data_IF_647214755605
#
_entry.id   IF_647214755605
#
_cell.length_a   1.000
_cell.length_b   1.000
_cell.length_c   1.000
_cell.angle_alpha   90.00
_cell.angle_beta   90.00
_cell.angle_gamma   90.00
#
_symmetry.space_group_name_H-M   'P 1'
#
loop_
_entity.id
_entity.type
_entity.pdbx_description
1 polymer ?
#
# COMPACT_ATOMS: atom_id res chain seq x y z
N UNK A 1 -3.53 -3.17 25.60
CA UNK A 1 -4.68 -3.56 26.67
C UNK A 1 -3.64 -3.57 28.07
N UNK A 2 -2.25 -4.12 27.91
CA UNK A 2 -1.26 -4.16 29.04
C UNK A 2 -1.82 -2.67 29.89
N UNK A 3 -1.79 -1.21 29.23
CA UNK A 3 -1.63 0.25 30.10
C UNK A 3 -3.42 0.64 29.74
N UNK A 4 -3.73 -0.16 29.96
CA UNK A 4 -5.54 0.44 29.55
C UNK A 4 -5.65 1.15 27.94
N UNK A 5 -4.77 0.97 27.02
CA UNK A 5 -4.83 1.29 26.05
C UNK A 5 -5.86 1.11 24.66
N UNK A 6 -6.19 1.20 23.76
CA UNK A 6 -6.79 0.57 22.53
C UNK A 6 -6.00 0.69 21.13
N UNK A 7 -5.81 -0.27 20.82
CA UNK A 7 -5.39 -0.40 19.44
C UNK A 7 -5.95 -0.47 18.52
N UNK A 8 -5.44 0.60 17.35
CA UNK A 8 -6.49 1.06 16.07
C UNK A 8 -5.46 0.78 15.03
N UNK A 9 -5.46 -0.47 14.11
CA UNK A 9 -4.84 -0.27 12.63
C UNK A 9 -6.03 0.27 12.07
N UNK A 10 -5.12 1.01 10.92
CA UNK A 10 -5.40 1.64 9.45
C UNK A 10 -4.83 0.78 8.67
N UNK A 11 -5.60 -0.33 7.85
CA UNK A 11 -5.34 -1.35 7.03
C UNK A 11 -5.43 -0.98 5.66
N UNK A 12 -5.95 0.19 4.76
CA UNK A 12 -5.97 0.60 4.13
C UNK A 12 -5.12 0.27 2.62
N UNK A 13 -3.80 -0.04 3.08
CA UNK A 13 -2.76 -0.96 2.47
C UNK A 13 -3.11 -2.57 2.08
N UNK A 14 -3.51 -3.01 3.36
CA UNK A 14 -3.31 -4.38 3.78
C UNK A 14 -4.55 -5.21 3.17
N UNK A 15 -5.58 -4.72 3.60
CA UNK A 15 -6.85 -5.45 2.93
C UNK A 15 -6.90 -5.58 1.36
N UNK A 16 -7.07 -6.63 1.32
CA UNK A 16 -6.69 -7.61 0.06
C UNK A 16 -5.69 -8.10 -0.97
N UNK A 17 -4.81 -7.72 -0.13
CA UNK A 17 -2.91 -7.69 -0.32
C UNK A 17 -2.38 -8.66 0.84
N UNK A 18 -2.71 -8.81 1.68
CA UNK A 18 -1.91 -8.77 2.78
C UNK A 18 -2.86 -10.16 3.72
N UNK A 19 -2.33 -11.27 4.47
CA UNK A 19 -3.31 -12.37 4.99
C UNK A 19 -3.59 -13.60 3.70
N UNK A 20 -3.33 -14.51 4.41
CA UNK A 20 -3.51 -15.79 3.62
C UNK A 20 -5.30 -15.88 2.69
N UNK A 21 -6.24 -15.47 3.47
CA UNK A 21 -7.43 -15.02 2.87
C UNK A 21 -7.36 -13.40 2.67
N UNK A 22 -6.59 -12.37 2.61
CA UNK A 22 -6.81 -11.26 2.29
C UNK A 22 -7.31 -10.40 3.23
N UNK A 23 -7.54 -10.73 4.40
CA UNK A 23 -8.17 -9.61 5.85
C UNK A 23 -6.60 -9.33 6.28
N UNK A 24 -5.81 -8.66 5.62
CA UNK A 24 -4.84 -8.02 5.88
C UNK A 24 -3.91 -7.82 6.66
N UNK A 25 -3.10 -6.64 7.36
CA UNK A 25 -1.94 -6.88 8.13
C UNK A 25 -2.48 -7.44 9.71
N UNK A 26 -3.80 -7.65 10.12
CA UNK A 26 -3.97 -8.31 11.59
C UNK A 26 -3.91 -9.68 11.24
N UNK A 27 -4.37 -10.38 9.97
CA UNK A 27 -3.90 -11.82 9.83
C UNK A 27 -2.83 -11.93 9.57
N UNK A 28 -2.57 -11.19 9.00
CA UNK A 28 -0.59 -11.87 8.52
C UNK A 28 -0.27 -12.09 9.62
N UNK A 29 -0.09 -10.72 11.17
CA UNK A 29 0.60 -11.02 11.79
C UNK A 29 -0.52 -12.13 13.35
N UNK A 30 -1.28 -12.24 12.90
CA UNK A 30 -2.07 -13.22 13.90
C UNK A 30 -3.24 -12.22 15.30
N UNK A 31 -3.21 -11.16 14.84
CA UNK A 31 -3.91 -9.98 15.80
C UNK A 31 -5.18 -9.61 15.96
N UNK A 32 -5.87 -10.52 15.29
CA UNK A 32 -7.10 -10.00 14.61
C UNK A 32 -8.31 -9.91 15.78
N UNK A 33 -8.05 -10.74 16.53
CA UNK A 33 -8.76 -10.77 17.71
C UNK A 33 -8.34 -9.39 19.24
N UNK A 34 -7.03 -8.86 19.11
CA UNK A 34 -6.75 -7.70 19.69
C UNK A 34 -6.64 -6.68 19.52
N UNK A 35 -7.25 -6.12 18.24
CA UNK A 35 -7.91 -5.23 17.46
C UNK A 35 -9.14 -4.26 17.80
N UNK A 36 -8.93 -2.90 18.55
CA UNK A 36 -10.24 -2.92 19.08
C UNK A 36 -11.05 -2.00 17.65
N UNK A 37 -10.13 -1.27 16.97
CA UNK A 37 -10.71 -0.60 15.73
C UNK A 37 -9.80 -0.65 14.80
N UNK A 38 -10.66 -1.43 13.56
CA UNK A 38 -10.00 -0.81 11.99
C UNK A 38 -10.79 0.11 11.52
N UNK A 39 -9.54 0.68 10.62
CA UNK A 39 -10.00 1.44 9.20
C UNK A 39 -9.49 1.01 8.34
N UNK A 40 -10.15 1.69 7.03
CA UNK A 40 -9.78 1.30 5.65
C UNK A 40 -10.57 2.16 4.82
N UNK A 41 -9.83 2.01 3.29
CA UNK A 41 -10.29 2.67 2.25
C UNK A 41 -10.90 2.04 1.44
N UNK A 42 -11.65 2.46 0.64
CA UNK A 42 -12.53 2.37 -0.93
C UNK A 42 -11.77 2.03 -1.96
N UNK A 43 -11.04 3.04 -1.76
CA UNK A 43 -9.86 4.05 -2.71
C UNK A 43 -8.74 3.63 -3.37
N UNK A 44 -8.92 1.87 -2.98
CA UNK A 44 -7.27 0.95 -3.05
C UNK A 44 -7.97 -0.41 -3.92
N UNK A 45 -7.96 -1.82 -3.39
CA UNK A 45 -8.13 -2.68 -3.60
C UNK A 45 -9.21 -2.83 -3.97
N UNK A 46 -10.62 -2.44 -3.63
CA UNK A 46 -11.90 -2.21 -4.00
C UNK A 46 -12.37 -1.21 -5.38
N UNK A 47 -11.43 -0.54 -5.48
CA UNK A 47 -11.71 0.21 -6.16
C UNK A 47 -13.09 1.53 -6.74
N UNK A 48 -13.25 1.97 -5.19
CA UNK A 48 -14.67 2.61 -5.20
C UNK A 48 -14.28 3.90 -4.25
N UNK A 49 -15.03 4.50 -3.76
CA UNK A 49 -14.67 5.57 -2.78
C UNK A 49 -15.61 5.61 -1.75
N UNK A 50 -14.55 5.77 -0.42
CA UNK A 50 -14.94 6.25 0.89
C UNK A 50 -14.11 5.31 1.53
N UNK A 51 -14.65 4.82 2.81
CA UNK A 51 -13.84 4.21 4.01
C UNK A 51 -14.68 3.49 4.33
N UNK A 52 -13.98 2.62 5.47
CA UNK A 52 -15.05 2.09 6.61
C UNK A 52 -14.28 1.83 8.16
N UNK A 53 -15.18 2.03 8.96
CA UNK A 53 -14.81 2.02 10.31
C UNK A 53 -14.94 0.33 11.03
N UNK A 54 -14.79 -0.73 11.46
CA UNK A 54 -15.20 -1.71 12.21
C UNK A 54 -14.61 -1.12 13.60
N UNK A 55 -15.92 -1.77 14.49
CA UNK A 55 -15.89 -1.37 15.94
C UNK A 55 -16.57 -1.81 16.66
N UNK A 56 -16.44 -2.11 18.15
CA UNK A 56 -17.65 -2.67 19.04
C UNK A 56 -18.99 -1.91 18.40
N UNK A 57 -20.09 -2.40 18.36
CA UNK A 57 -21.15 -2.28 18.49
C UNK A 57 -21.56 -0.79 18.87
N UNK A 58 -20.92 -0.89 20.00
CA UNK A 58 -21.80 1.06 20.54
C UNK A 58 -21.06 1.52 20.55
N UNK A 59 -19.47 1.83 20.56
CA UNK A 59 -18.87 2.41 19.36
C UNK A 59 -19.51 2.82 17.82
N UNK A 60 -19.83 2.04 17.21
CA UNK A 60 -20.12 2.13 15.95
C UNK A 60 -21.27 2.78 15.53
N UNK A 61 -22.33 2.14 16.92
CA UNK A 61 -23.33 3.17 17.10
C UNK A 61 -22.94 4.71 17.49
N UNK A 62 -22.12 5.14 18.42
CA UNK A 62 -21.64 6.20 18.85
C UNK A 62 -21.17 7.05 17.44
N UNK A 63 -20.10 6.26 16.55
CA UNK A 63 -19.65 7.33 15.73
C UNK A 63 -20.94 7.50 14.55
N UNK A 64 -21.55 6.68 14.39
CA UNK A 64 -22.94 6.99 13.30
C UNK A 64 -24.06 8.00 13.36
N UNK A 65 -23.63 8.81 14.73
CA UNK A 65 -24.44 9.85 15.22
C UNK A 65 -24.02 11.04 16.01
N UNK A 66 -22.51 10.84 15.93
CA UNK A 66 -21.98 11.82 16.59
C UNK A 66 -20.89 12.58 15.24
N UNK A 67 -20.06 11.22 13.98
CA UNK A 67 -19.04 12.22 13.87
C UNK A 67 -20.12 12.99 12.85
N UNK A 68 -18.93 14.27 12.06
CA UNK A 68 -19.59 15.05 11.40
C UNK A 68 -19.98 14.71 9.72
N UNK A 69 -19.12 13.32 9.44
CA UNK A 69 -19.59 12.84 8.44
C UNK A 69 -20.87 12.24 8.42
N UNK A 70 -21.47 12.17 9.24
CA UNK A 70 -23.15 11.67 9.25
C UNK A 70 -23.95 12.82 8.50
N UNK A 71 -23.58 13.98 8.12
CA UNK A 71 -24.47 14.88 7.64
C UNK A 71 -23.51 15.42 6.35
N UNK A 72 -23.04 14.93 5.73
CA UNK A 72 -22.37 14.82 4.43
C UNK A 72 -22.91 14.02 3.35
N UNK A 73 -22.64 13.56 2.16
CA UNK A 73 -23.18 12.93 1.05
C UNK A 73 -22.02 11.79 1.45
N UNK A 74 -22.51 10.61 1.36
CA UNK A 74 -22.18 9.66 1.58
C UNK A 74 -21.93 8.40 0.33
N UNK A 75 -21.26 7.62 0.45
CA UNK A 75 -20.83 6.53 -0.84
C UNK A 75 -22.19 6.21 -1.42
N UNK A 76 -22.40 6.38 -2.95
CA UNK A 76 -23.76 6.25 -3.42
C UNK A 76 -23.81 4.69 -3.38
N UNK A 77 -24.90 4.19 -3.43
CA UNK A 77 -25.58 3.08 -3.72
C UNK A 77 -24.84 2.15 -4.72
N UNK A 78 -24.57 2.28 -6.57
CA UNK A 78 -23.83 1.84 -7.13
C UNK A 78 -22.55 1.30 -6.49
N UNK A 79 -21.94 2.31 -6.23
CA UNK A 79 -20.00 2.56 -5.71
C UNK A 79 -20.47 1.29 -4.34
N UNK A 80 -21.52 1.43 -3.53
CA UNK A 80 -21.00 -0.01 -2.00
C UNK A 80 -21.44 -1.52 -2.84
N UNK A 81 -22.14 -1.22 -4.32
CA UNK A 81 -22.91 -2.63 -5.15
C UNK A 81 -20.96 -3.32 -5.11
N UNK A 82 -20.49 -2.12 -5.95
CA UNK A 82 -19.48 -2.34 -6.74
C UNK A 82 -18.38 -3.25 -5.13
N UNK A 83 -18.37 -2.17 -4.09
CA UNK A 83 -17.47 -2.99 -2.81
C UNK A 83 -17.48 -4.38 -2.67
N UNK A 84 -18.82 -4.48 -2.37
CA UNK A 84 -19.77 -6.42 -2.00
C UNK A 84 -19.51 -6.78 -2.90
N UNK A 85 -19.12 -6.13 -4.89
CA UNK A 85 -18.73 -7.57 -5.53
C UNK A 85 -17.06 -7.64 -5.24
N UNK A 86 -16.19 -6.64 -5.33
CA UNK A 86 -14.60 -6.75 -4.94
C UNK A 86 -14.37 -7.58 -3.86
N UNK A 87 -15.47 -7.55 -3.01
CA UNK A 87 -15.44 -8.64 -1.38
C UNK A 87 -15.61 -9.99 -1.72
N UNK A 88 -16.50 -10.30 -2.72
CA UNK A 88 -16.47 -11.51 -3.08
C UNK A 88 -15.18 -12.04 -3.64
N UNK A 89 -15.15 -11.43 -5.22
CA UNK A 89 -13.64 -11.49 -6.06
C UNK A 89 -12.16 -11.69 -5.08
N UNK A 90 -12.20 -11.31 -4.04
CA UNK A 90 -11.07 -11.68 -2.95
C UNK A 90 -11.30 -12.72 -2.59
N UNK A 91 -12.56 -13.16 -2.26
CA UNK A 91 -12.68 -14.36 -1.61
C UNK A 91 -12.84 -15.70 -3.08
N UNK A 92 -13.56 -15.38 -4.07
CA UNK A 92 -13.69 -16.21 -4.74
C UNK A 92 -12.48 -16.38 -5.90
N UNK A 93 -11.31 -15.63 -5.81
CA UNK A 93 -10.27 -15.37 -6.88
C UNK A 93 -9.20 -15.08 -6.21
N UNK A 94 -8.54 -15.86 -5.66
CA UNK A 94 -7.27 -15.82 -4.54
C UNK A 94 -6.04 -15.76 -5.66
N UNK A 95 -6.18 -16.26 -6.60
CA UNK A 95 -4.84 -16.28 -7.59
C UNK A 95 -4.43 -14.93 -7.99
N UNK A 96 -5.13 -13.75 -8.03
CA UNK A 96 -4.81 -12.65 -7.90
C UNK A 96 -3.84 -11.85 -7.00
N UNK A 97 -4.17 -12.01 -5.81
CA UNK A 97 -3.34 -12.62 -4.38
C UNK A 97 -2.01 -12.84 -4.56
N UNK A 98 -2.08 -14.60 -5.07
CA UNK A 98 -1.00 -15.21 -5.54
C UNK A 98 0.09 -14.07 -6.34
N UNK A 99 -0.52 -13.93 -7.41
CA UNK A 99 -0.56 -13.14 -8.34
C UNK A 99 0.47 -12.30 -8.31
N UNK A 100 0.13 -11.42 -7.25
CA UNK A 100 0.83 -10.11 -6.60
C UNK A 100 1.82 -10.26 -5.82
N UNK A 101 1.94 -11.28 -4.95
CA UNK A 101 2.94 -11.89 -4.06
C UNK A 101 4.01 -12.21 -4.69
N UNK A 102 3.86 -12.91 -6.18
CA UNK A 102 4.93 -13.18 -7.19
C UNK A 102 5.50 -11.99 -7.67
N UNK A 103 4.73 -10.50 -7.67
CA UNK A 103 5.56 -9.93 -8.09
C UNK A 103 6.24 -9.19 -7.55
N UNK A 104 5.63 -8.85 -6.40
CA UNK A 104 6.09 -8.54 -5.10
C UNK A 104 7.98 -9.18 -4.79
N UNK A 105 7.67 -10.20 -4.80
CA UNK A 105 8.77 -11.03 -4.25
C UNK A 105 9.78 -10.34 -5.40
N UNK A 106 9.54 -10.55 -6.48
CA UNK A 106 10.25 -10.69 -7.81
C UNK A 106 10.87 -9.32 -7.64
N UNK A 107 10.10 -8.53 -7.28
CA UNK A 107 10.54 -6.84 -7.86
C UNK A 107 11.67 -6.11 -6.87
N UNK A 108 11.17 -6.91 -5.65
CA UNK A 108 11.85 -6.42 -4.52
C UNK A 108 13.72 -7.03 -4.68
N UNK A 109 13.26 -8.44 -4.75
CA UNK A 109 14.57 -9.29 -5.06
C UNK A 109 15.33 -8.39 -5.64
N UNK A 110 14.77 -7.71 -7.81
CA UNK A 110 15.55 -7.10 -8.33
C UNK A 110 15.86 -6.07 -7.19
N UNK A 111 15.62 -4.95 -7.05
CA UNK A 111 15.91 -4.04 -6.53
C UNK A 111 17.10 -4.24 -5.20
N UNK A 112 16.81 -5.24 -4.22
CA UNK A 112 17.97 -5.62 -3.51
C UNK A 112 19.42 -6.41 -4.11
N UNK A 113 19.03 -6.80 -5.23
CA UNK A 113 20.52 -7.10 -6.16
C UNK A 113 20.90 -6.11 -7.16
N UNK A 114 19.98 -5.27 -7.21
CA UNK A 114 20.55 -3.34 -7.49
C UNK A 114 21.60 -2.57 -6.43
N UNK A 115 21.07 -3.36 -5.10
CA UNK A 115 21.57 -2.23 -3.93
C UNK A 115 20.82 -1.42 -3.05
N UNK A 116 19.66 -1.43 -4.23
CA UNK A 116 18.60 -0.51 -3.50
C UNK A 116 18.03 -0.80 -2.03
N UNK A 117 18.07 0.07 -1.09
CA UNK A 117 17.22 0.03 0.25
C UNK A 117 15.83 0.19 -0.02
N UNK A 118 15.14 -0.92 0.17
CA UNK A 118 13.79 -1.26 0.08
C UNK A 118 13.22 -1.46 1.35
N UNK A 119 13.90 -1.31 2.80
CA UNK A 119 13.32 -1.32 3.97
C UNK A 119 12.87 -3.15 4.18
N UNK A 120 11.71 -2.83 5.13
CA UNK A 120 11.31 -4.45 5.55
C UNK A 120 9.79 -4.65 5.39
N UNK A 121 9.37 -3.60 3.84
CA UNK A 121 7.98 -4.11 3.59
C UNK A 121 7.64 -5.65 3.09
N UNK A 122 6.49 -5.66 3.46
CA UNK A 122 5.90 -7.13 2.64
C UNK A 122 4.91 -6.77 2.13
N UNK A 123 4.50 -5.75 1.97
CA UNK A 123 3.07 -5.42 1.00
C UNK A 123 3.47 -5.19 -0.69
N UNK A 124 2.47 -4.70 -1.16
CA UNK A 124 2.50 -4.35 -2.68
C UNK A 124 2.97 -2.70 -2.70
N UNK A 125 3.50 -2.06 -1.95
CA UNK A 125 3.82 -0.67 -1.73
C UNK A 125 5.20 -0.95 -1.44
N UNK A 126 6.21 -0.71 -1.96
CA UNK A 126 8.01 -1.03 -2.10
C UNK A 126 8.58 0.42 -1.89
N UNK A 127 9.24 0.60 -1.11
CA UNK A 127 9.82 2.03 -0.68
C UNK A 127 11.31 1.73 -1.32
N UNK A 128 11.67 2.24 -2.46
CA UNK A 128 13.07 2.67 -2.48
C UNK A 128 14.06 3.71 -2.18
N UNK A 129 14.66 3.37 -1.09
CA UNK A 129 15.06 4.54 0.23
C UNK A 129 16.02 5.32 -0.64
N UNK A 130 16.04 6.41 -0.68
CA UNK A 130 17.50 7.67 -1.51
C UNK A 130 17.98 8.21 -0.21
N UNK A 131 17.08 9.07 0.40
CA UNK A 131 17.66 9.85 1.66
C UNK A 131 18.02 11.09 1.31
N UNK A 132 18.03 11.73 0.16
CA UNK A 132 18.93 12.89 -0.33
C UNK A 132 17.38 13.48 -1.28
N UNK A 133 16.51 14.57 -0.75
CA UNK A 133 15.46 15.15 -1.59
C UNK A 133 15.37 15.35 -2.97
N UNK A 134 16.94 16.02 -3.64
CA UNK A 134 17.08 15.92 -4.88
C UNK A 134 16.84 15.22 -5.77
N UNK A 135 17.95 14.25 -5.36
CA UNK A 135 18.38 13.32 -6.00
C UNK A 135 16.54 12.08 -6.08
N UNK A 136 15.99 12.19 -4.88
CA UNK A 136 14.37 11.61 -5.03
C UNK A 136 13.58 12.06 -6.10
N UNK A 137 13.33 13.55 -6.17
CA UNK A 137 13.12 14.53 -7.35
C UNK A 137 13.54 13.67 -8.22
N UNK A 138 14.90 13.99 -8.82
CA UNK A 138 15.20 13.72 -10.15
C UNK A 138 15.45 12.21 -10.33
N UNK A 139 15.64 11.16 -9.69
CA UNK A 139 14.84 9.74 -9.90
C UNK A 139 13.62 9.85 -10.04
N UNK A 140 12.95 10.13 -9.51
CA UNK A 140 10.88 10.01 -9.88
C UNK A 140 10.60 10.73 -11.19
N UNK A 141 11.76 11.85 -11.95
CA UNK A 141 11.40 12.60 -13.08
C UNK A 141 12.36 11.82 -14.21
N UNK A 142 13.57 11.01 -13.49
CA UNK A 142 13.92 10.09 -14.63
C UNK A 142 12.94 8.84 -15.26
N UNK A 143 12.53 8.05 -13.95
CA UNK A 143 11.45 7.18 -14.41
C UNK A 143 10.38 7.72 -14.79
N UNK A 144 9.46 8.84 -14.53
CA UNK A 144 8.36 9.22 -15.47
C UNK A 144 8.64 9.42 -16.88
N UNK A 145 10.00 9.75 -17.12
CA UNK A 145 10.60 9.84 -18.47
C UNK A 145 10.87 8.32 -19.14
N UNK A 146 11.30 7.30 -18.84
CA UNK A 146 11.57 6.02 -18.63
C UNK A 146 10.25 5.56 -19.17
N UNK A 147 8.75 6.23 -18.76
CA UNK A 147 7.45 5.77 -18.96
C UNK A 147 7.18 5.07 -17.77
N UNK A 148 7.45 5.15 -16.55
CA UNK A 148 7.02 4.82 -15.20
C UNK A 148 6.57 5.46 -14.57
N UNK A 149 5.62 5.49 -14.12
CA UNK A 149 4.92 6.28 -13.12
C UNK A 149 4.92 6.13 -11.26
N UNK A 150 5.45 7.05 -10.57
CA UNK A 150 5.87 6.60 -9.60
C UNK A 150 5.68 8.10 -8.52
N UNK A 151 5.82 8.03 -7.41
CA UNK A 151 5.46 8.96 -6.21
C UNK A 151 6.86 9.27 -5.71
N UNK A 152 7.83 10.47 -5.61
CA UNK A 152 8.64 10.75 -4.73
C UNK A 152 7.64 11.12 -3.69
N UNK A 153 8.41 10.53 -2.93
CA UNK A 153 7.70 11.00 -0.96
C UNK A 153 8.86 11.82 -0.39
N UNK A 154 8.91 12.83 0.22
CA UNK A 154 9.43 14.01 0.42
C UNK A 154 8.94 14.54 1.57
N UNK A 155 9.68 15.48 2.34
CA UNK A 155 9.64 16.45 3.72
C UNK A 155 8.10 17.37 3.08
N UNK A 156 7.49 17.27 3.53
CA UNK A 156 7.12 17.05 5.21
C UNK A 156 6.29 15.52 5.45
N UNK A 157 6.24 14.97 4.22
CA UNK A 157 5.27 13.26 4.58
C UNK A 157 5.96 12.41 5.15
N UNK A 158 7.71 12.64 4.64
CA UNK A 158 9.19 11.98 5.65
C UNK A 158 10.34 12.77 6.12
N UNK A 159 10.53 12.50 6.92
CA UNK A 159 11.68 13.24 7.24
C UNK A 159 13.02 14.02 6.42
N UNK A 160 13.47 14.56 5.97
CA UNK A 160 14.52 14.74 4.61
C UNK A 160 15.36 13.44 4.48
N UNK A 161 16.54 13.06 5.59
CA UNK A 161 16.80 11.61 5.35
C UNK A 161 15.88 10.58 4.81
N UNK A 162 14.84 10.48 5.29
CA UNK A 162 14.27 9.66 4.31
C UNK A 162 13.14 9.46 3.38
N UNK A 163 13.86 10.67 2.29
CA UNK A 163 13.11 10.82 1.57
C UNK A 163 13.48 9.41 0.08
N UNK A 164 12.39 9.08 -0.52
CA UNK A 164 12.03 7.69 -1.04
C UNK A 164 11.05 7.93 -2.40
N UNK A 165 11.72 6.97 -3.46
CA UNK A 165 10.01 6.76 -4.23
C UNK A 165 9.39 5.88 -3.57
N UNK A 166 8.16 5.91 -3.92
CA UNK A 166 7.43 4.86 -3.36
C UNK A 166 6.63 4.31 -4.57
N UNK A 167 7.14 2.85 -4.86
CA UNK A 167 7.04 2.18 -5.81
C UNK A 167 5.53 1.46 -5.79
N UNK A 168 4.64 1.19 -6.70
CA UNK A 168 3.00 0.61 -6.49
C UNK A 168 2.88 -0.63 -7.08
N UNK A 169 2.85 -1.75 -6.55
CA UNK A 169 2.57 -3.31 -7.34
C UNK A 169 0.83 -3.36 -7.50
N UNK A 170 1.14 -3.86 -9.09
CA UNK A 170 -0.83 -4.73 -9.02
C UNK A 170 -0.08 -6.30 -9.75
N UNK A 171 -1.28 -6.88 -9.25
CA UNK A 171 -1.44 -8.06 -10.05
C UNK A 171 -1.12 -8.27 -11.78
N UNK A 172 -1.88 -7.12 -12.25
CA UNK A 172 -1.86 -7.32 -13.33
C UNK A 172 -0.54 -6.64 -14.18
N UNK A 173 0.95 -6.70 -13.35
CA UNK A 173 1.83 -6.37 -14.02
C UNK A 173 2.52 -7.20 -14.58
N UNK A 174 2.94 -7.39 -15.88
CA UNK A 174 3.52 -8.39 -16.49
C UNK A 174 5.18 -7.89 -15.94
N UNK A 175 5.96 -9.33 -16.43
CA UNK A 175 6.96 -9.63 -16.09
C UNK A 175 8.32 -8.22 -16.79
N UNK A 176 7.81 -8.22 -18.02
CA UNK A 176 8.06 -7.25 -18.92
C UNK A 176 8.25 -5.84 -17.94
N UNK A 177 6.90 -5.63 -17.44
CA UNK A 177 6.81 -4.16 -16.80
C UNK A 177 7.44 -4.14 -15.72
N UNK A 178 8.06 -5.41 -14.69
CA UNK A 178 8.57 -4.99 -13.74
C UNK A 178 10.35 -5.03 -14.46
N UNK A 179 10.67 -5.86 -15.04
CA UNK A 179 12.05 -5.29 -15.68
C UNK A 179 12.56 -4.32 -16.22
N UNK A 180 11.36 -3.67 -17.14
CA UNK A 180 11.81 -2.66 -17.51
C UNK A 180 11.76 -1.24 -16.42
N UNK A 181 11.19 -1.58 -15.30
CA UNK A 181 11.24 -0.93 -14.08
C UNK A 181 12.90 -1.26 -13.59
N UNK A 182 13.07 -2.06 -13.14
CA UNK A 182 14.41 -2.20 -12.94
C UNK A 182 15.38 -2.06 -13.47
N UNK A 183 15.87 -2.27 -15.38
CA UNK A 183 16.74 -1.25 -15.73
C UNK A 183 16.34 -0.20 -15.89
N UNK A 184 15.40 0.51 -15.43
CA UNK A 184 15.48 2.13 -15.39
C UNK A 184 15.87 2.62 -14.04
N UNK A 185 15.55 1.71 -12.98
CA UNK A 185 16.74 1.90 -11.80
C UNK A 185 18.09 1.86 -12.00
N UNK A 186 18.37 0.90 -12.81
CA UNK A 186 20.11 0.64 -12.64
C UNK A 186 20.60 1.54 -13.48
N UNK A 187 19.99 2.51 -14.46
CA UNK A 187 20.59 2.96 -15.77
C UNK A 187 20.59 4.41 -14.47
N UNK A 188 19.48 4.48 -13.85
CA UNK A 188 19.60 5.86 -12.60
C UNK A 188 20.71 6.09 -11.97
N UNK A 189 20.70 4.62 -11.28
CA UNK A 189 21.90 4.31 -10.17
C UNK A 189 23.62 5.11 -11.15
N UNK A 190 23.38 4.63 -12.19
CA UNK A 190 24.61 4.55 -13.00
C UNK A 190 24.82 6.57 -12.74
N UNK A 191 23.67 6.98 -12.87
CA UNK A 191 23.84 8.71 -13.46
C UNK A 191 23.95 9.11 -11.76
N UNK A 192 22.82 8.83 -10.99
CA UNK A 192 22.39 9.55 -9.76
C UNK A 192 22.80 9.02 -8.65
N UNK A 193 23.78 7.70 -8.45
CA UNK A 193 24.27 7.10 -7.54
C UNK A 193 23.57 6.83 -5.84
N UNK A 194 21.85 6.30 -6.22
CA UNK A 194 21.07 6.34 -5.50
C UNK A 194 21.47 4.39 -4.39
N UNK A 195 22.28 3.97 -5.08
CA UNK A 195 22.19 2.86 -4.57
C UNK A 195 23.29 2.68 -2.92
N UNK A 196 23.49 1.61 -2.42
CA UNK A 196 24.57 1.89 -1.44
C UNK A 196 25.59 0.68 -1.34
N UNK A 197 25.67 0.88 -2.33
CA UNK A 197 27.17 -0.14 -2.71
C UNK A 197 28.31 0.56 -2.39
#
# INVERSE_FOLDING_TARGET
HRYGAYLMVDDAHGIGVLGETGRGAMELYGIMDQVDFITGTFSKTFAGLGGYVIAPPKVAAFLKFQSRQHIFSATSTPAVAGVIKAIELIDQEPHWRAKLAENIAYFKKGLISLGMDVGSTQSAIIPVKIGNPHKTSDTGTMLLKAGIYTNPILYPAVAKKNARIRMSLMATHTREHLNKALNAFEDIDKVLHISRR
#
